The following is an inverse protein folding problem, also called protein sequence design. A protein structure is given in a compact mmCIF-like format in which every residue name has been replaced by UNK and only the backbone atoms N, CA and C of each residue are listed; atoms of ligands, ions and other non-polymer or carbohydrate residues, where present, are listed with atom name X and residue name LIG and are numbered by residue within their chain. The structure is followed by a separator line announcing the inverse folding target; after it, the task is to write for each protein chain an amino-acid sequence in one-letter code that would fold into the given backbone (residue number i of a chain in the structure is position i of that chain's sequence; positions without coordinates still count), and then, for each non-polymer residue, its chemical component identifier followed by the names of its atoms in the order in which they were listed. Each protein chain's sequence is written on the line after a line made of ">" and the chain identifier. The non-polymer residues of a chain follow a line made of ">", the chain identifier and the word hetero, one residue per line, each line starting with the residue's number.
data_IF_882951332591
#
_entry.id   IF_882951332591
#
_cell.length_a   1.000
_cell.length_b   1.000
_cell.length_c   1.000
_cell.angle_alpha   90.00
_cell.angle_beta   90.00
_cell.angle_gamma   90.00
#
_symmetry.space_group_name_H-M   'P 1'
#
loop_
_entity.id
_entity.type
_entity.pdbx_description
1 polymer ?
#
# COMPACT_ATOMS: atom_id res chain seq x y z
N UNK A 1 5.50 25.07 14.03
CA UNK A 1 6.82 24.91 13.28
C UNK A 1 7.18 23.44 13.27
N UNK A 2 7.65 23.51 11.83
CA UNK A 2 8.35 22.21 11.72
C UNK A 2 9.80 22.21 11.48
N UNK A 3 10.47 21.53 12.41
CA UNK A 3 12.41 21.12 12.45
C UNK A 3 12.40 20.99 10.97
N UNK A 4 13.67 20.89 11.00
CA UNK A 4 14.38 19.88 9.69
C UNK A 4 14.01 19.06 9.66
N UNK A 5 14.52 18.19 10.81
CA UNK A 5 13.98 16.61 10.91
C UNK A 5 12.58 16.19 10.40
N UNK A 6 11.78 17.19 10.88
CA UNK A 6 9.91 16.96 10.49
C UNK A 6 9.99 17.25 9.21
N UNK A 7 10.88 17.24 8.33
CA UNK A 7 10.76 18.44 7.03
C UNK A 7 11.51 16.84 5.84
N UNK A 8 11.66 15.76 6.47
CA UNK A 8 12.44 14.53 5.67
C UNK A 8 11.54 14.48 4.79
N UNK A 9 12.14 14.01 3.70
CA UNK A 9 11.57 14.35 1.89
C UNK A 9 11.93 12.83 2.22
N UNK A 10 10.78 12.13 2.28
CA UNK A 10 10.26 10.65 1.78
C UNK A 10 10.79 10.41 0.41
N UNK A 11 10.56 10.92 -0.59
CA UNK A 11 10.72 10.59 -1.85
C UNK A 11 12.50 10.17 -1.69
N UNK A 12 13.91 10.92 -0.83
CA UNK A 12 14.85 10.02 -0.99
C UNK A 12 15.07 8.99 0.00
N UNK A 13 14.12 8.44 0.67
CA UNK A 13 14.04 7.24 1.01
C UNK A 13 13.88 6.01 0.25
N UNK A 14 13.32 6.54 -1.43
CA UNK A 14 13.11 5.47 -2.02
C UNK A 14 13.74 5.42 -3.37
N UNK A 15 14.05 4.23 -3.76
CA UNK A 15 15.23 4.40 -4.74
C UNK A 15 14.73 3.95 -6.08
N UNK A 16 15.71 4.84 -7.03
CA UNK A 16 15.18 5.01 -8.47
C UNK A 16 16.30 3.78 -9.11
N UNK A 17 15.61 3.13 -9.55
CA UNK A 17 16.28 1.91 -10.83
C UNK A 17 15.95 2.33 -12.15
N UNK A 18 17.24 2.90 -12.91
CA UNK A 18 16.68 2.78 -14.93
C UNK A 18 16.68 1.60 -14.66
N UNK A 19 15.96 1.85 -16.20
CA UNK A 19 15.85 0.21 -17.02
C UNK A 19 14.91 -1.04 -16.22
N UNK A 20 14.38 -0.79 -15.41
CA UNK A 20 13.72 -1.56 -14.87
C UNK A 20 12.51 -2.07 -14.63
N UNK A 21 11.25 -3.33 -15.05
CA UNK A 21 12.46 -4.63 -15.65
C UNK A 21 12.66 -4.95 -16.78
N UNK A 22 12.81 -3.34 -17.73
CA UNK A 22 13.00 -3.52 -19.23
C UNK A 22 13.43 -1.87 -19.62
N UNK A 23 14.12 -1.53 -20.41
CA UNK A 23 14.83 -0.47 -21.20
C UNK A 23 13.50 0.55 -20.91
N UNK A 24 13.74 1.59 -20.81
CA UNK A 24 12.89 3.04 -20.86
C UNK A 24 12.25 3.34 -19.57
N UNK A 25 12.42 2.10 -18.50
CA UNK A 25 11.42 2.19 -17.82
C UNK A 25 12.09 2.52 -16.22
N UNK A 26 11.54 3.59 -15.33
CA UNK A 26 12.16 3.79 -13.87
C UNK A 26 11.41 3.08 -13.03
N UNK A 27 12.11 2.19 -12.37
CA UNK A 27 11.08 1.52 -11.49
C UNK A 27 11.39 2.04 -9.96
N UNK A 28 10.58 2.41 -9.09
CA UNK A 28 10.58 2.93 -7.94
C UNK A 28 10.43 2.15 -7.00
N UNK A 29 11.58 1.62 -6.02
CA UNK A 29 11.53 1.05 -5.43
C UNK A 29 11.57 1.27 -3.68
N UNK A 30 10.48 1.11 -3.43
CA UNK A 30 9.98 1.46 -1.95
C UNK A 30 10.61 0.39 -0.62
N UNK A 31 10.99 -0.39 -1.35
CA UNK A 31 12.17 -1.46 0.14
C UNK A 31 12.49 -0.83 1.03
N UNK A 32 13.49 0.13 0.00
CA UNK A 32 14.53 1.05 0.94
C UNK A 32 13.59 2.32 1.81
N UNK A 33 12.52 2.31 1.11
CA UNK A 33 11.55 3.49 2.20
C UNK A 33 11.00 2.39 3.57
N UNK A 34 10.49 1.31 2.76
CA UNK A 34 9.82 0.17 4.14
C UNK A 34 11.08 -0.28 5.50
N UNK A 35 12.24 -0.45 4.73
CA UNK A 35 13.37 -0.83 5.54
C UNK A 35 14.06 0.45 6.32
N UNK A 36 14.01 1.17 6.36
CA UNK A 36 13.99 2.53 6.99
C UNK A 36 12.75 3.06 8.26
N UNK A 37 13.19 2.27 9.23
CA UNK A 37 12.39 2.98 10.67
C UNK A 37 11.81 4.10 10.28
N UNK A 38 12.19 5.39 10.31
CA UNK A 38 12.00 6.65 10.20
C UNK A 38 11.21 6.82 8.96
N UNK A 39 11.39 6.99 7.67
CA UNK A 39 10.99 6.78 6.92
C UNK A 39 9.51 6.10 6.92
N UNK A 40 9.64 4.62 7.37
CA UNK A 40 8.22 3.65 7.07
C UNK A 40 7.45 4.65 8.02
N UNK A 41 7.87 5.27 9.58
CA UNK A 41 6.77 5.47 10.25
C UNK A 41 6.45 6.83 10.28
N UNK A 42 7.17 7.67 9.24
CA UNK A 42 6.88 8.69 8.87
C UNK A 42 5.35 8.50 7.84
N UNK A 43 5.92 7.13 6.77
CA UNK A 43 4.79 7.11 6.15
C UNK A 43 3.43 6.78 6.50
N UNK A 44 3.39 6.27 7.34
CA UNK A 44 2.29 5.51 7.99
C UNK A 44 1.70 6.77 8.49
N UNK A 45 2.28 7.45 9.20
CA UNK A 45 1.56 8.68 9.83
C UNK A 45 0.92 9.45 8.89
N UNK A 46 1.79 9.70 7.50
CA UNK A 46 0.78 11.11 6.65
C UNK A 46 0.00 10.24 6.06
N UNK A 47 -0.22 8.83 5.70
CA UNK A 47 -1.35 8.47 5.48
C UNK A 47 -2.51 8.06 6.25
N UNK A 48 -2.26 7.97 8.03
CA UNK A 48 -3.14 8.08 9.01
C UNK A 48 -3.68 9.51 9.28
N UNK A 49 -3.33 10.53 8.65
CA UNK A 49 -3.49 11.95 9.30
C UNK A 49 -4.75 12.66 8.74
N UNK A 50 -5.11 11.99 7.15
CA UNK A 50 -6.27 12.47 6.89
C UNK A 50 -7.35 11.66 7.42
N UNK A 51 -7.28 10.90 8.18
CA UNK A 51 -8.93 9.75 9.06
C UNK A 51 -8.79 9.91 10.25
N UNK A 52 -7.38 10.73 10.81
CA UNK A 52 -7.40 10.81 12.26
C UNK A 52 -8.62 10.99 13.18
N UNK A 53 -9.07 10.58 13.89
CA UNK A 53 -10.87 11.19 14.53
C UNK A 53 -11.99 10.59 13.82
N UNK A 54 -11.98 10.26 12.48
CA UNK A 54 -12.72 9.72 11.68
C UNK A 54 -13.05 8.16 12.17
N UNK A 55 -14.26 7.27 12.23
CA UNK A 55 -14.77 6.15 12.72
C UNK A 55 -14.02 5.40 10.93
N UNK A 56 -13.13 4.64 10.50
CA UNK A 56 -13.15 3.97 9.79
C UNK A 56 -13.03 2.58 10.09
N UNK A 57 -13.89 1.54 9.39
CA UNK A 57 -14.40 0.37 9.87
C UNK A 57 -13.32 -0.36 9.26
N UNK A 58 -13.02 -0.43 8.13
CA UNK A 58 -12.01 -1.41 7.24
C UNK A 58 -10.48 -0.31 6.67
N UNK A 59 -9.76 -0.88 5.92
CA UNK A 59 -8.84 -0.08 5.58
C UNK A 59 -8.33 -1.80 4.79
N UNK A 60 -8.38 -1.59 3.15
CA UNK A 60 -7.97 -2.30 2.17
C UNK A 60 -6.80 -1.94 1.65
N UNK A 61 -6.18 -3.22 1.42
CA UNK A 61 -4.84 -2.81 0.70
C UNK A 61 -4.67 -4.26 -0.18
N UNK A 62 -3.65 -3.91 -1.28
CA UNK A 62 -3.71 -4.45 -2.55
C UNK A 62 -2.22 -5.10 -2.55
N UNK A 63 -2.24 -6.55 -2.31
CA UNK A 63 -0.80 -7.44 -2.27
C UNK A 63 0.12 -6.65 -3.42
N UNK A 64 1.58 -6.17 -2.66
CA UNK A 64 2.13 -7.03 -1.55
C UNK A 64 1.99 -5.93 -0.66
N UNK A 65 2.65 -4.90 -1.01
CA UNK A 65 3.16 -3.89 -0.75
C UNK A 65 1.82 -3.08 0.00
N UNK A 66 0.81 -2.65 -0.48
CA UNK A 66 -0.48 -2.36 0.06
C UNK A 66 -0.84 -3.01 1.89
N UNK A 67 -0.29 -4.55 1.30
CA UNK A 67 -0.79 -5.22 3.07
C UNK A 67 0.37 -4.66 4.28
N UNK A 68 1.42 -4.00 4.15
CA UNK A 68 2.27 -3.62 4.99
C UNK A 68 2.08 -2.32 5.18
N UNK A 69 1.87 -1.49 4.56
CA UNK A 69 1.55 -0.28 4.70
C UNK A 69 0.09 0.16 5.24
N UNK A 70 -1.22 -0.79 4.60
CA UNK A 70 -2.61 -0.97 4.97
C UNK A 70 -2.46 -1.43 5.92
N UNK A 71 -1.76 -2.57 6.42
CA UNK A 71 -1.79 -3.26 7.97
C UNK A 71 -1.71 -2.53 9.51
N UNK A 72 -0.34 -1.21 8.85
CA UNK A 72 0.35 -0.52 9.66
C UNK A 72 -1.22 0.58 9.78
N UNK A 73 -1.93 0.94 8.85
CA UNK A 73 -2.15 1.98 8.68
C UNK A 73 -4.05 1.71 10.20
N UNK A 74 -4.47 0.51 9.47
CA UNK A 74 -5.59 -0.15 10.05
C UNK A 74 -5.25 -0.32 11.32
N UNK A 75 -4.32 -0.72 11.95
CA UNK A 75 -3.41 -0.46 13.16
C UNK A 75 -3.73 0.59 14.03
N UNK A 76 -3.10 1.45 13.27
CA UNK A 76 -3.37 3.06 13.67
C UNK A 76 -4.87 3.47 13.66
N UNK A 77 -5.46 3.59 12.68
CA UNK A 77 -6.71 3.63 12.88
C UNK A 77 -7.82 2.45 13.92
N UNK A 78 -7.34 1.63 14.47
CA UNK A 78 -8.18 0.57 14.80
C UNK A 78 -9.53 0.10 14.33
N UNK A 79 -8.89 -0.18 12.54
CA UNK A 79 -9.64 -1.21 11.96
C UNK A 79 -9.78 -2.24 11.18
N UNK A 80 -10.18 -2.39 10.93
CA UNK A 80 -9.56 -4.01 10.46
C UNK A 80 -9.19 -3.89 8.61
N UNK A 81 -8.82 -5.05 8.50
CA UNK A 81 -7.53 -4.90 7.16
C UNK A 81 -8.47 -6.31 6.27
N UNK A 82 -8.42 -5.61 5.18
CA UNK A 82 -9.06 -6.07 4.21
C UNK A 82 -8.33 -6.64 3.18
N UNK A 83 -7.90 -7.62 2.90
CA UNK A 83 -6.43 -7.92 1.37
C UNK A 83 -6.96 -7.85 0.04
N UNK A 84 -6.99 -7.35 -0.63
CA UNK A 84 -7.15 -7.37 -1.89
C UNK A 84 -6.02 -7.86 -2.56
N UNK A 85 -6.15 -9.42 -3.77
CA UNK A 85 -5.46 -10.19 -3.98
C UNK A 85 -5.30 -10.52 -5.78
N UNK A 86 -4.01 -10.77 -6.40
CA UNK A 86 -4.50 -11.34 -7.97
C UNK A 86 -5.62 -12.92 -7.42
N UNK A 87 -5.96 -12.62 -8.45
CA UNK A 87 -6.72 -14.11 -8.95
C UNK A 87 -6.35 -15.22 -8.26
N UNK A 88 -6.85 -16.06 -7.88
CA UNK A 88 -6.55 -17.36 -7.13
C UNK A 88 -5.63 -17.59 -6.18
N UNK A 89 -5.42 -16.35 -5.37
CA UNK A 89 -4.79 -16.31 -4.09
C UNK A 89 -5.23 -16.35 -2.70
N UNK A 90 -6.92 -16.08 -3.01
CA UNK A 90 -7.44 -15.91 -1.49
C UNK A 90 -8.24 -17.25 -1.69
N UNK A 91 -8.42 -18.16 -0.23
CA UNK A 91 -9.69 -18.97 -0.67
C UNK A 91 -10.81 -18.59 0.01
N UNK A 92 -11.98 -19.35 -0.17
CA UNK A 92 -13.35 -19.22 -0.04
C UNK A 92 -13.92 -18.27 -1.48
N UNK A 93 -15.42 -17.75 -1.13
CA UNK A 93 -16.01 -17.10 -1.69
C UNK A 93 -15.42 -15.54 -2.21
N UNK A 94 -15.20 -15.03 -3.62
CA UNK A 94 -14.69 -13.62 -3.67
C UNK A 94 -15.13 -12.97 -4.80
N UNK A 95 -15.12 -11.78 -5.06
CA UNK A 95 -15.65 -11.37 -5.83
C UNK A 95 -14.86 -10.44 -6.43
N UNK A 96 -14.61 -10.01 -7.91
CA UNK A 96 -13.59 -9.62 -8.34
C UNK A 96 -13.73 -8.42 -9.54
N UNK A 97 -12.37 -7.89 -10.02
CA UNK A 97 -12.68 -7.26 -10.94
C UNK A 97 -11.11 -7.20 -12.03
N UNK A 98 -11.66 -6.99 -13.44
CA UNK A 98 -10.23 -7.66 -13.98
C UNK A 98 -10.22 -5.74 -14.39
N UNK A 99 -9.04 -5.75 -14.51
CA UNK A 99 -7.93 -4.45 -14.96
C UNK A 99 -7.23 -4.78 -16.12
N UNK A 100 -6.68 -3.79 -16.67
CA UNK A 100 -5.89 -3.33 -18.31
C UNK A 100 -4.60 -3.43 -17.28
N UNK A 101 -3.56 -4.04 -18.14
CA UNK A 101 -2.17 -4.37 -18.19
C UNK A 101 -1.68 -3.74 -19.64
N UNK A 102 -0.14 -3.53 -19.54
CA UNK A 102 0.17 -2.66 -21.21
C UNK A 102 -0.20 -4.00 -22.32
N UNK A 103 0.10 -5.21 -21.69
CA UNK A 103 -0.17 -6.08 -23.04
C UNK A 103 -1.15 -6.87 -22.02
N UNK A 104 -2.58 -6.88 -21.75
CA UNK A 104 -3.57 -7.48 -21.70
C UNK A 104 -4.32 -7.32 -20.10
N UNK A 105 -4.79 -8.49 -19.42
CA UNK A 105 -5.42 -8.11 -18.20
C UNK A 105 -5.51 -9.07 -17.41
N UNK A 106 -5.30 -8.74 -16.39
CA UNK A 106 -5.59 -9.44 -14.94
C UNK A 106 -6.52 -9.03 -14.50
N UNK A 107 -6.69 -10.12 -12.88
CA UNK A 107 -8.09 -9.86 -12.12
C UNK A 107 -7.46 -9.96 -10.87
N UNK A 108 -8.34 -9.25 -9.93
CA UNK A 108 -7.95 -8.80 -8.33
C UNK A 108 -9.44 -9.28 -7.64
N UNK A 109 -8.89 -9.78 -6.80
CA UNK A 109 -10.15 -10.53 -5.62
C UNK A 109 -9.79 -10.13 -4.37
N UNK A 110 -11.32 -9.68 -4.22
CA UNK A 110 -11.47 -10.04 -2.34
C UNK A 110 -12.56 -10.68 -1.89
N UNK A 111 -12.25 -11.03 -0.65
CA UNK A 111 -13.19 -11.69 -0.09
C UNK A 111 -14.84 -11.22 0.05
N UNK A 112 -16.36 -11.87 -0.65
CA UNK A 112 -17.81 -11.65 -0.59
C UNK A 112 -17.61 -10.99 0.64
N UNK A 113 -17.23 -11.44 1.75
CA UNK A 113 -17.90 -11.05 2.77
C UNK A 113 -16.88 -10.00 3.89
N UNK A 114 -15.73 -9.61 3.48
CA UNK A 114 -14.98 -8.78 3.86
C UNK A 114 -15.25 -7.60 4.41
N UNK A 115 -16.94 -6.97 3.68
CA UNK A 115 -17.25 -5.76 3.91
C UNK A 115 -18.48 -6.21 4.51
N UNK A 116 -19.12 -5.56 5.48
CA UNK A 116 -20.72 -6.11 5.93
C UNK A 116 -21.25 -4.76 5.65
#
# INVERSE_FOLDING_TARGET
>A
MTSPALEYDLREAVRSIPDYPKAGIMFRDITTLLGDARAFRRTVDELVQPWAGMKIDKVAGIEARGFILGGAVAHQLSAGFVPIRKKGKLPHQTVRMAYALEYGTDEMEMHVDAIS
#
